data_IF_629851495942
#
_entry.id   IF_629851495942
#
_cell.length_a   1.000
_cell.length_b   1.000
_cell.length_c   1.000
_cell.angle_alpha   90.00
_cell.angle_beta   90.00
_cell.angle_gamma   90.00
#
_symmetry.space_group_name_H-M   'P 1'
#
loop_
_entity.id
_entity.type
_entity.pdbx_description
1 polymer ?
#
# COMPACT_ATOMS: atom_id res chain seq x y z
N UNK A 1 0.39 -26.17 -18.02
CA UNK A 1 -0.89 -25.43 -18.83
C UNK A 1 -2.25 -26.14 -18.83
N UNK A 2 -2.01 -27.34 -18.77
CA UNK A 2 -3.67 -28.58 -19.18
C UNK A 2 -4.62 -28.14 -17.99
N UNK A 3 -4.22 -27.65 -16.38
CA UNK A 3 -4.91 -27.36 -15.29
C UNK A 3 -5.95 -26.40 -15.40
N UNK A 4 -5.12 -25.42 -16.04
CA UNK A 4 -6.77 -24.44 -16.16
C UNK A 4 -7.71 -24.21 -17.25
N UNK A 5 -7.49 -25.40 -17.66
CA UNK A 5 -8.45 -25.75 -18.55
C UNK A 5 -10.13 -25.97 -17.97
N UNK A 6 -10.11 -26.88 -16.91
CA UNK A 6 -11.37 -27.36 -15.80
C UNK A 6 -11.58 -26.12 -14.86
N UNK A 7 -11.23 -25.54 -14.79
CA UNK A 7 -12.28 -24.55 -14.36
C UNK A 7 -13.25 -24.22 -15.03
N UNK A 8 -14.60 -24.86 -14.91
CA UNK A 8 -16.10 -24.46 -15.29
C UNK A 8 -15.70 -22.61 -14.95
N UNK A 9 -16.24 -21.93 -16.46
CA UNK A 9 -16.53 -20.71 -15.97
C UNK A 9 -17.70 -20.23 -14.86
N UNK A 10 -16.93 -20.16 -13.51
CA UNK A 10 -17.89 -19.10 -12.85
C UNK A 10 -17.60 -17.57 -12.63
N UNK A 11 -18.64 -17.44 -13.64
CA UNK A 11 -18.77 -15.95 -13.90
C UNK A 11 -19.75 -15.31 -12.34
N UNK A 12 -18.83 -15.00 -11.96
CA UNK A 12 -19.63 -13.59 -11.23
C UNK A 12 -20.75 -12.80 -11.71
N UNK A 13 -22.10 -13.03 -11.78
CA UNK A 13 -23.55 -12.27 -12.26
C UNK A 13 -22.98 -11.10 -11.51
N UNK A 14 -23.19 -10.76 -10.09
CA UNK A 14 -23.65 -10.01 -9.65
C UNK A 14 -22.87 -9.55 -7.77
N UNK A 15 -22.20 -8.59 -7.43
CA UNK A 15 -22.29 -8.49 -5.73
C UNK A 15 -22.64 -7.70 -5.47
N UNK A 16 -23.76 -7.91 -4.00
CA UNK A 16 -24.12 -7.81 -3.34
C UNK A 16 -23.91 -7.92 -1.49
N UNK A 17 -23.61 -6.49 -1.38
CA UNK A 17 -23.08 -6.33 -0.02
C UNK A 17 -22.24 -7.52 0.30
N UNK A 18 -22.67 -8.27 0.91
CA UNK A 18 -21.37 -9.66 1.71
C UNK A 18 -21.94 -10.98 0.80
N UNK A 19 -22.45 -10.84 -0.25
CA UNK A 19 -22.75 -11.83 -1.01
C UNK A 19 -22.48 -11.96 -2.54
N UNK A 20 -21.74 -12.93 -3.13
CA UNK A 20 -21.62 -13.10 -4.44
C UNK A 20 -22.46 -14.33 -5.41
N UNK A 21 -22.98 -13.89 -6.36
CA UNK A 21 -24.30 -14.69 -7.22
C UNK A 21 -23.16 -15.34 -8.28
N UNK A 22 -22.90 -16.67 -8.52
CA UNK A 22 -22.66 -17.60 -9.58
C UNK A 22 -23.73 -18.86 -9.62
N UNK A 23 -23.76 -18.88 -11.03
CA UNK A 23 -24.76 -19.56 -11.65
C UNK A 23 -26.11 -19.46 -10.77
N UNK A 24 -26.47 -18.39 -10.52
CA UNK A 24 -27.73 -17.77 -10.15
C UNK A 24 -27.86 -18.71 -8.16
N UNK A 25 -26.89 -18.77 -7.62
CA UNK A 25 -26.86 -19.22 -6.42
C UNK A 25 -26.40 -18.36 -5.75
N UNK A 26 -26.38 -18.00 -4.60
CA UNK A 26 -26.38 -16.93 -3.22
C UNK A 26 -24.62 -17.55 -2.34
N UNK A 27 -24.00 -17.38 -2.56
CA UNK A 27 -22.58 -17.13 -1.95
C UNK A 27 -22.22 -16.12 -1.05
N UNK A 28 -21.78 -16.54 0.29
CA UNK A 28 -21.11 -15.70 0.85
C UNK A 28 -19.98 -15.05 0.68
N UNK A 29 -19.26 -14.10 0.25
CA UNK A 29 -17.78 -14.02 -0.42
C UNK A 29 -16.89 -13.64 0.76
N UNK A 30 -15.86 -14.40 1.20
CA UNK A 30 -14.59 -14.55 1.66
C UNK A 30 -13.41 -13.84 0.57
N UNK A 31 -13.96 -13.24 -0.64
CA UNK A 31 -12.63 -13.44 -1.75
C UNK A 31 -12.00 -11.73 -1.87
N UNK A 32 -13.35 -11.18 -1.16
CA UNK A 32 -13.08 -9.62 -1.74
C UNK A 32 -12.80 -8.61 -0.30
N UNK A 33 -11.69 -7.51 -1.06
CA UNK A 33 -11.27 -6.92 0.23
C UNK A 33 -12.12 -5.88 0.68
N UNK A 34 -13.18 -5.78 0.57
CA UNK A 34 -14.46 -4.98 1.11
C UNK A 34 -14.08 -4.95 2.69
N UNK A 35 -13.06 -4.71 3.64
CA UNK A 35 -13.04 -5.21 4.78
C UNK A 35 -14.38 -4.34 5.29
N UNK A 36 -14.27 -3.39 5.22
CA UNK A 36 -15.13 -2.42 6.50
C UNK A 36 -16.77 -2.48 5.26
N UNK A 37 -16.78 -2.68 4.45
CA UNK A 37 -18.11 -2.80 3.65
C UNK A 37 -18.67 -1.66 3.07
N UNK A 38 -18.03 -0.61 3.16
CA UNK A 38 -18.06 0.83 2.64
C UNK A 38 -18.13 0.89 1.51
N UNK A 39 -17.63 -0.49 0.27
CA UNK A 39 -18.02 -0.12 -0.88
C UNK A 39 -19.70 -0.28 -1.38
N UNK A 40 -20.12 -0.45 -0.77
CA UNK A 40 -22.17 -0.46 -0.86
C UNK A 40 -22.85 0.30 0.44
N UNK A 41 -21.98 1.38 0.93
CA UNK A 41 -22.00 2.42 1.88
C UNK A 41 -23.05 3.91 0.99
N UNK A 42 -24.29 3.72 1.33
CA UNK A 42 -25.30 4.49 0.58
C UNK A 42 -24.82 5.95 0.80
N UNK A 43 -24.18 6.97 1.94
CA UNK A 43 -23.55 7.83 1.79
C UNK A 43 -22.29 8.23 1.24
N UNK A 44 -21.30 7.24 1.49
CA UNK A 44 -20.13 7.71 -0.06
C UNK A 44 -20.77 7.45 -1.17
N UNK A 45 -21.98 6.49 -1.40
CA UNK A 45 -22.49 6.50 -3.01
C UNK A 45 -22.65 7.72 -3.35
N UNK A 46 -23.53 8.36 -2.47
CA UNK A 46 -24.16 10.10 -2.70
C UNK A 46 -23.04 11.09 -2.89
N UNK A 47 -22.21 11.07 -2.31
CA UNK A 47 -21.05 11.98 -1.94
C UNK A 47 -20.56 11.52 -3.02
N UNK A 48 -20.21 10.56 -4.05
CA UNK A 48 -19.24 10.01 -5.23
C UNK A 48 -20.62 11.03 -6.01
N UNK A 49 -21.71 11.12 -6.12
CA UNK A 49 -22.78 11.50 -6.93
C UNK A 49 -22.19 13.31 -7.06
N UNK A 50 -22.30 13.53 -5.97
CA UNK A 50 -22.32 14.98 -5.53
C UNK A 50 -20.83 15.49 -6.28
N UNK A 51 -19.56 14.41 -5.95
CA UNK A 51 -18.63 14.76 -6.45
C UNK A 51 -18.01 14.79 -8.11
N UNK A 52 -19.03 14.02 -8.71
CA UNK A 52 -19.63 13.78 -9.91
C UNK A 52 -20.36 15.40 -10.58
N UNK A 53 -21.13 15.67 -10.31
CA UNK A 53 -22.13 16.63 -10.17
C UNK A 53 -21.11 18.47 -10.36
N UNK A 54 -20.15 18.25 -9.55
CA UNK A 54 -18.99 19.53 -8.69
C UNK A 54 -17.97 18.99 -9.92
N UNK A 55 -17.79 18.50 -9.81
CA UNK A 55 -16.17 18.21 -10.55
C UNK A 55 -16.04 17.46 -11.50
N UNK A 56 -17.11 17.20 -12.45
CA UNK A 56 -17.38 15.98 -13.95
C UNK A 56 -16.46 14.56 -13.57
N UNK A 57 -16.80 14.15 -14.37
CA UNK A 57 -15.78 12.93 -14.36
C UNK A 57 -14.64 12.71 -14.90
N UNK A 58 -14.27 13.87 -15.30
CA UNK A 58 -12.64 13.68 -15.99
C UNK A 58 -12.42 15.02 -15.54
N UNK A 59 -11.91 15.77 -14.41
CA UNK A 59 -11.24 17.34 -14.55
C UNK A 59 -10.12 17.01 -15.68
N UNK A 60 -10.29 18.06 -16.48
CA UNK A 60 -8.64 18.22 -17.22
C UNK A 60 -8.30 18.82 -15.73
N UNK A 61 -7.85 18.29 -14.80
CA UNK A 61 -6.82 19.14 -13.85
C UNK A 61 -5.43 18.52 -14.26
N UNK A 62 -4.69 19.63 -14.43
CA UNK A 62 -3.30 19.32 -14.55
C UNK A 62 -2.83 18.87 -13.10
N UNK A 63 -1.86 18.19 -12.63
CA UNK A 63 -1.61 17.96 -10.86
C UNK A 63 -1.12 18.78 -10.10
N UNK A 64 -0.90 20.27 -10.88
CA UNK A 64 -0.50 21.35 -9.79
C UNK A 64 -1.71 21.87 -9.63
N UNK A 65 -2.91 22.27 -10.43
CA UNK A 65 -3.78 22.66 -10.18
C UNK A 65 -4.80 21.31 -9.32
N UNK A 66 -4.72 20.65 -9.55
CA UNK A 66 -5.51 19.08 -8.44
C UNK A 66 -4.86 19.58 -7.05
N UNK A 67 -3.82 19.67 -6.75
CA UNK A 67 -2.91 20.30 -5.46
C UNK A 67 -3.07 21.58 -4.63
N UNK A 68 -4.19 22.11 -5.64
CA UNK A 68 -4.84 23.60 -5.11
C UNK A 68 -6.29 23.23 -5.08
N UNK A 69 -6.52 22.10 -4.71
CA UNK A 69 -8.24 21.46 -4.81
C UNK A 69 -8.98 21.83 -3.44
N UNK A 70 -9.59 22.53 -3.28
CA UNK A 70 -10.41 22.58 -1.45
C UNK A 70 -10.29 20.28 -1.40
N UNK A 71 -10.33 19.80 -2.26
CA UNK A 71 -10.85 18.50 -1.63
C UNK A 71 -9.56 17.46 -2.01
N UNK A 72 -8.75 17.75 -2.83
CA UNK A 72 -7.42 17.28 -2.70
C UNK A 72 -6.86 17.84 -1.58
N UNK A 73 -6.64 18.76 -1.18
CA UNK A 73 -6.15 19.09 0.23
C UNK A 73 -6.61 18.67 1.62
N UNK A 74 -8.09 18.82 1.32
CA UNK A 74 -8.88 17.87 2.45
C UNK A 74 -8.33 16.52 2.67
N UNK A 75 -8.65 15.66 1.44
CA UNK A 75 -7.88 14.51 1.54
C UNK A 75 -6.26 14.46 2.07
N UNK A 76 -5.61 15.05 1.30
CA UNK A 76 -4.30 14.62 1.91
C UNK A 76 -4.10 14.86 3.09
N UNK A 77 -4.94 16.21 4.36
CA UNK A 77 -4.70 16.23 5.30
C UNK A 77 -5.43 15.32 6.25
N UNK A 78 -6.33 14.48 5.53
CA UNK A 78 -7.02 13.68 6.23
C UNK A 78 -5.75 12.16 6.61
N UNK A 79 -5.12 11.77 5.35
CA UNK A 79 -3.90 10.94 4.81
C UNK A 79 -2.78 11.07 6.07
N UNK A 80 -2.34 12.69 5.70
CA UNK A 80 -1.02 13.08 7.03
C UNK A 80 -1.94 12.63 8.22
N UNK A 81 -2.66 13.11 8.66
CA UNK A 81 -3.29 12.63 10.30
C UNK A 81 -3.42 10.90 10.49
N UNK A 82 -3.78 10.52 9.99
CA UNK A 82 -3.87 8.79 10.03
C UNK A 82 -2.35 8.24 9.61
N UNK A 83 -1.86 8.78 8.81
CA UNK A 83 -0.45 7.58 8.90
C UNK A 83 0.43 8.52 10.14
N UNK A 84 0.51 10.16 10.41
CA UNK A 84 1.25 10.67 11.23
C UNK A 84 2.11 10.87 10.46
N UNK A 85 2.35 11.02 9.13
CA UNK A 85 3.72 11.75 8.62
C UNK A 85 3.14 12.70 7.94
N UNK A 86 4.29 13.96 7.55
CA UNK A 86 4.43 15.34 7.30
C UNK A 86 3.57 15.25 5.91
N UNK A 87 3.71 14.76 5.09
CA UNK A 87 3.53 14.90 3.45
C UNK A 87 2.55 13.71 2.93
N UNK A 88 1.80 14.11 2.35
CA UNK A 88 0.95 13.10 1.39
C UNK A 88 0.45 13.61 0.18
N UNK A 89 0.76 12.63 -0.66
CA UNK A 89 0.13 12.43 -2.38
C UNK A 89 -0.72 11.49 -2.96
N UNK A 90 -1.68 11.86 -3.44
CA UNK A 90 -2.87 10.77 -3.92
C UNK A 90 -2.64 10.75 -5.10
N UNK A 91 -3.15 9.77 -5.61
CA UNK A 91 -2.74 9.26 -7.11
C UNK A 91 -4.18 8.16 -7.43
N UNK A 92 -4.22 8.36 -8.60
CA UNK A 92 -5.73 7.64 -9.35
C UNK A 92 -6.08 6.10 -9.43
N UNK A 93 -4.74 5.47 -9.59
CA UNK A 93 -4.00 3.98 -10.07
C UNK A 93 -3.19 3.43 -8.97
N UNK A 94 -3.46 2.21 -8.50
CA UNK A 94 -3.15 1.80 -7.66
C UNK A 94 -2.17 0.99 -8.05
N UNK A 95 -1.72 0.25 -9.03
CA UNK A 95 -0.31 -0.15 -10.00
C UNK A 95 0.71 0.90 -10.15
N UNK A 96 0.30 1.97 -10.27
CA UNK A 96 1.64 2.97 -10.57
C UNK A 96 1.23 3.12 -9.40
N UNK A 97 1.74 3.69 -8.28
CA UNK A 97 1.98 4.16 -7.11
C UNK A 97 3.27 3.40 -6.59
N UNK A 98 3.24 2.04 -6.53
CA UNK A 98 4.55 1.37 -5.80
C UNK A 98 5.61 1.36 -7.23
N UNK A 99 5.13 1.02 -8.49
CA UNK A 99 6.09 1.10 -9.58
C UNK A 99 6.61 2.54 -9.77
N UNK A 100 5.67 3.37 -9.48
CA UNK A 100 6.52 4.89 -10.17
C UNK A 100 7.35 5.79 -8.28
N UNK A 101 6.56 5.43 -7.85
CA UNK A 101 7.78 5.54 -6.11
C UNK A 101 8.88 5.20 -6.41
N UNK A 102 9.19 3.78 -6.35
CA UNK A 102 10.28 2.65 -6.43
C UNK A 102 11.38 3.16 -7.38
N UNK A 103 10.63 3.28 -8.52
CA UNK A 103 11.64 3.11 -9.80
C UNK A 103 12.73 4.63 -9.53
N UNK A 104 11.52 5.76 -9.05
CA UNK A 104 11.86 7.11 -8.94
C UNK A 104 12.57 7.82 -8.00
N UNK A 105 12.68 6.63 -6.72
CA UNK A 105 13.49 7.03 -5.68
C UNK A 105 14.72 6.29 -5.68
N UNK A 106 14.22 5.45 -6.37
CA UNK A 106 16.18 4.36 -6.46
C UNK A 106 16.95 4.07 -7.86
N UNK A 107 18.12 3.89 -7.55
CA UNK A 107 18.57 3.63 -8.89
C UNK A 107 19.39 2.72 -9.02
N UNK A 108 20.88 2.20 -10.09
CA UNK A 108 21.27 0.86 -10.27
C UNK A 108 22.63 1.19 -8.98
N UNK A 109 22.55 2.49 -8.45
CA UNK A 109 23.51 2.53 -7.21
C UNK A 109 23.04 2.08 -5.90
N UNK A 110 21.76 1.86 -5.55
CA UNK A 110 21.06 1.30 -4.45
C UNK A 110 20.94 0.34 -4.23
N UNK A 111 20.70 -0.12 -3.02
CA UNK A 111 20.40 -1.41 -2.91
C UNK A 111 18.90 -1.22 -1.95
N UNK A 112 18.40 -2.50 -2.00
CA UNK A 112 16.65 -2.31 -1.38
C UNK A 112 16.43 -3.78 -0.84
N UNK A 113 16.76 -4.11 0.18
CA UNK A 113 16.38 -5.24 1.20
C UNK A 113 14.96 -5.66 1.18
N UNK A 114 14.05 -6.34 1.02
CA UNK A 114 12.90 -6.55 0.68
C UNK A 114 12.39 -8.10 1.32
N UNK A 115 11.42 -7.94 1.56
CA UNK A 115 11.01 -9.47 2.54
C UNK A 115 10.53 -10.47 1.04
N UNK A 116 11.01 -11.76 1.46
CA UNK A 116 10.58 -12.76 0.26
C UNK A 116 9.14 -12.88 0.20
N UNK A 117 8.29 -12.30 1.03
CA UNK A 117 6.74 -12.92 0.72
C UNK A 117 6.73 -11.14 0.21
N UNK A 118 6.83 -10.12 -0.15
CA UNK A 118 6.12 -8.75 -0.53
C UNK A 118 5.57 -9.38 -1.88
N UNK A 119 4.41 -8.30 -1.80
CA UNK A 119 4.03 -8.21 -2.90
C UNK A 119 4.44 -7.78 -4.28
N UNK A 120 3.98 -8.34 -5.56
CA UNK A 120 4.61 -8.47 -6.70
C UNK A 120 4.71 -7.07 -7.19
N UNK A 121 3.75 -6.16 -6.80
CA UNK A 121 3.79 -4.70 -7.22
C UNK A 121 5.31 -4.08 -6.72
N UNK A 122 5.46 -4.52 -5.30
CA UNK A 122 6.55 -4.30 -4.80
C UNK A 122 8.04 -4.21 -5.54
N UNK A 123 8.27 -5.53 -5.73
CA UNK A 123 8.99 -6.26 -6.53
C UNK A 123 9.04 -6.13 -8.24
N UNK A 124 7.91 -5.60 -8.61
CA UNK A 124 8.17 -4.84 -10.06
C UNK A 124 8.64 -3.37 -9.86
N UNK A 125 8.23 -2.54 -9.00
CA UNK A 125 9.27 -1.02 -8.83
C UNK A 125 10.34 -1.15 -8.66
N UNK A 126 10.88 -2.39 -7.90
CA UNK A 126 12.05 -2.38 -7.68
C UNK A 126 12.99 -3.14 -8.69
N UNK A 127 12.58 -3.75 -9.70
CA UNK A 127 12.91 -3.92 -11.06
C UNK A 127 13.48 -2.92 -11.92
N UNK A 128 11.74 -2.35 -11.40
CA UNK A 128 12.26 -1.24 -12.62
C UNK A 128 13.35 0.24 -12.80
N UNK A 129 13.62 0.25 -11.12
CA UNK A 129 14.53 1.17 -10.58
C UNK A 129 16.18 0.75 -11.05
N UNK A 130 16.17 -0.67 -11.00
CA UNK A 130 17.19 -0.83 -11.64
C UNK A 130 18.51 -1.51 -10.27
N UNK A 131 17.96 -1.24 -8.95
CA UNK A 131 18.39 -1.14 -8.11
C UNK A 131 18.99 -2.39 -7.27
N UNK A 132 19.89 -3.05 -6.54
CA UNK A 132 20.01 -4.38 -5.96
C UNK A 132 19.35 -4.40 -5.13
N UNK A 133 18.67 -5.58 -5.38
CA UNK A 133 17.44 -6.19 -4.54
C UNK A 133 17.94 -7.16 -3.87
N UNK A 134 18.20 -7.04 -2.41
CA UNK A 134 18.31 -8.26 -1.60
C UNK A 134 17.24 -8.71 -0.83
N UNK A 135 16.51 -9.95 -1.16
CA UNK A 135 15.26 -10.77 -0.74
C UNK A 135 16.25 -11.31 0.99
N UNK A 136 15.00 -10.71 1.74
CA UNK A 136 15.39 -11.40 3.13
C UNK A 136 14.54 -12.60 3.41
N UNK A 137 14.32 -13.70 4.41
CA UNK A 137 13.74 -14.45 4.81
C UNK A 137 12.18 -13.70 5.42
N UNK A 138 11.44 -14.52 4.93
CA UNK A 138 9.71 -14.14 5.48
C UNK A 138 9.82 -13.71 6.86
N UNK A 139 9.77 -12.49 7.12
CA UNK A 139 9.67 -12.09 8.85
C UNK A 139 10.41 -12.52 9.83
N UNK A 140 11.73 -12.68 8.98
CA UNK A 140 13.13 -13.36 9.81
C UNK A 140 14.34 -11.75 9.90
N UNK A 141 13.51 -10.99 11.26
CA UNK A 141 14.78 -9.56 11.09
C UNK A 141 16.09 -10.02 11.84
N UNK A 142 16.53 -11.78 11.95
CA UNK A 142 17.96 -11.80 12.02
C UNK A 142 18.31 -12.16 10.74
N UNK A 143 18.11 -12.52 9.83
CA UNK A 143 18.71 -12.34 8.07
C UNK A 143 18.72 -11.16 7.48
N UNK A 144 17.45 -10.49 7.88
CA UNK A 144 17.56 -8.96 7.74
C UNK A 144 18.84 -8.43 8.06
N UNK A 145 19.19 -8.46 9.48
CA UNK A 145 20.29 -8.10 9.68
C UNK A 145 21.67 -8.01 9.55
N UNK A 146 21.68 -9.90 9.05
CA UNK A 146 22.91 -10.14 8.95
C UNK A 146 23.19 -10.00 7.52
N UNK A 147 22.19 -10.17 6.69
CA UNK A 147 21.81 -9.60 5.26
C UNK A 147 22.60 -7.70 5.18
N UNK A 148 21.68 -7.66 5.64
CA UNK A 148 21.74 -5.52 5.69
C UNK A 148 23.59 -5.53 6.23
N UNK A 149 24.33 -6.28 7.04
CA UNK A 149 25.10 -5.82 7.49
C UNK A 149 26.56 -6.47 6.37
N UNK A 150 26.11 -7.34 5.21
CA UNK A 150 26.75 -8.13 4.53
C UNK A 150 26.90 -7.00 3.07
N UNK A 151 25.65 -6.40 2.96
CA UNK A 151 25.26 -5.80 1.49
C UNK A 151 25.17 -4.41 1.72
N UNK A 152 24.77 -3.57 2.66
CA UNK A 152 24.63 -2.35 2.67
C UNK A 152 26.03 -1.14 2.02
N UNK A 153 26.85 -1.55 2.12
CA UNK A 153 28.09 -0.82 2.25
C UNK A 153 28.82 -0.55 0.72
N UNK A 154 28.97 0.49 0.19
CA UNK A 154 29.34 1.09 -0.57
C UNK A 154 27.84 1.37 -1.42
N UNK A 155 26.47 1.70 -1.52
CA UNK A 155 25.57 1.83 -2.01
C UNK A 155 25.53 3.08 -1.87
N UNK A 156 25.14 4.18 -2.71
CA UNK A 156 24.10 5.84 -2.68
C UNK A 156 22.99 5.58 -1.52
N UNK A 157 22.13 5.15 -2.18
CA UNK A 157 21.00 4.86 -0.47
C UNK A 157 20.84 3.11 -0.57
N UNK A 158 20.26 3.04 0.62
CA UNK A 158 19.50 1.69 1.34
C UNK A 158 18.77 2.05 1.92
N UNK A 159 17.88 1.12 1.71
CA UNK A 159 16.10 0.97 2.02
C UNK A 159 15.93 -0.72 2.17
N UNK A 160 14.76 -0.78 3.39
CA UNK A 160 13.90 -1.75 4.14
C UNK A 160 12.42 -1.43 3.25
N UNK A 161 11.72 -2.68 2.93
CA UNK A 161 10.69 -2.56 2.04
C UNK A 161 10.24 -4.11 2.23
N UNK A 162 8.62 -3.72 3.30
CA UNK A 162 7.63 -4.62 3.75
C UNK A 162 6.33 -4.11 3.43
N UNK A 163 5.79 -5.06 3.15
CA UNK A 163 4.27 -5.04 3.35
C UNK A 163 3.94 -5.30 4.70
N UNK A 164 2.86 -4.84 5.21
CA UNK A 164 2.59 -4.80 6.83
C UNK A 164 1.90 -6.30 7.39
N UNK A 165 0.59 -6.37 5.77
CA UNK A 165 0.38 -7.61 6.38
C UNK A 165 0.53 -8.05 5.23
N UNK A 166 1.08 -9.06 5.28
CA UNK A 166 1.35 -10.10 3.94
C UNK A 166 0.36 -10.45 3.30
N UNK A 167 -0.09 -10.97 1.98
CA UNK A 167 -1.79 -11.25 1.20
C UNK A 167 -1.42 -12.57 1.45
N UNK A 168 -0.68 -13.47 1.18
CA UNK A 168 -0.71 -14.89 1.15
C UNK A 168 -0.72 -15.12 2.44
N UNK A 169 -0.77 -15.17 3.62
CA UNK A 169 -0.42 -16.10 4.70
C UNK A 169 -1.23 -15.36 5.50
N UNK A 170 -1.58 -13.83 5.52
CA UNK A 170 -1.63 -12.62 6.53
C UNK A 170 -1.88 -12.09 7.29
N UNK A 171 0.08 -12.47 7.67
CA UNK A 171 1.21 -12.77 9.38
C UNK A 171 1.31 -11.17 8.77
N UNK A 172 1.58 -10.41 10.18
CA UNK A 172 1.64 -9.07 10.31
C UNK A 172 3.67 -9.36 10.36
N UNK A 173 4.23 -8.52 9.61
CA UNK A 173 5.36 -7.62 9.69
C UNK A 173 5.75 -7.18 11.41
N UNK A 174 6.70 -7.63 11.55
CA UNK A 174 7.56 -7.22 12.82
C UNK A 174 8.40 -5.63 12.39
N UNK A 175 7.45 -4.63 12.53
CA UNK A 175 7.85 -3.44 11.79
C UNK A 175 8.58 -2.82 13.23
N UNK A 176 7.92 -3.15 14.29
CA UNK A 176 8.65 -2.52 15.54
C UNK A 176 10.05 -3.11 15.90
N UNK A 177 10.30 -4.16 15.08
CA UNK A 177 11.73 -4.99 14.83
C UNK A 177 12.62 -4.08 13.77
N UNK A 178 11.96 -4.06 12.79
CA UNK A 178 12.53 -3.22 12.04
C UNK A 178 12.60 -1.91 12.11
N UNK A 179 12.16 -1.21 12.83
CA UNK A 179 12.40 0.02 13.51
C UNK A 179 13.57 0.08 14.38
N UNK A 180 13.59 -0.78 15.22
CA UNK A 180 14.38 -0.83 16.11
C UNK A 180 16.15 -0.55 15.33
N UNK A 181 16.12 -1.65 13.99
CA UNK A 181 17.01 -1.93 13.58
C UNK A 181 17.27 -0.48 12.91
N UNK A 182 16.59 0.43 12.29
CA UNK A 182 16.83 1.58 11.65
C UNK A 182 17.37 2.52 13.16
N UNK A 183 17.24 2.47 14.08
CA UNK A 183 17.75 3.19 15.34
C UNK A 183 19.47 2.81 15.07
N UNK A 184 19.45 1.98 14.94
CA UNK A 184 20.77 1.77 14.55
C UNK A 184 21.69 1.63 13.42
N UNK A 185 21.08 2.24 12.45
CA UNK A 185 21.24 2.08 10.69
C UNK A 185 20.55 3.02 10.22
N UNK A 186 21.46 3.94 9.25
CA UNK A 186 20.90 4.38 8.41
C UNK A 186 20.04 3.57 7.20
N UNK A 187 18.89 3.89 6.67
CA UNK A 187 18.44 3.26 5.69
C UNK A 187 17.00 4.14 5.60
N UNK A 188 16.25 4.29 4.56
CA UNK A 188 15.14 4.28 4.10
C UNK A 188 14.11 3.26 4.50
N UNK A 189 13.15 3.48 5.21
CA UNK A 189 12.16 2.59 5.88
C UNK A 189 10.42 2.93 5.44
N UNK A 190 9.93 1.91 4.13
CA UNK A 190 8.84 1.64 3.87
C UNK A 190 8.07 1.20 4.15
N UNK A 191 6.72 1.66 4.13
CA UNK A 191 6.03 -0.12 4.21
C UNK A 191 4.61 0.09 3.34
N UNK A 192 4.50 -0.99 3.04
CA UNK A 192 3.41 -1.24 2.28
C UNK A 192 1.88 -1.38 3.36
N UNK A 193 1.13 -0.50 3.94
CA UNK A 193 -0.13 -0.56 4.71
C UNK A 193 -1.64 -0.92 4.16
N UNK A 194 -1.35 -1.06 2.80
CA UNK A 194 -2.27 -1.46 1.42
C UNK A 194 -3.60 -2.66 2.21
N UNK A 195 -3.10 -3.37 2.93
CA UNK A 195 -3.92 -4.65 3.97
C UNK A 195 -4.32 -4.39 5.12
N UNK A 196 -4.02 -2.96 5.56
CA UNK A 196 -3.88 -2.87 7.17
C UNK A 196 -4.96 -1.68 7.68
N UNK A 197 -4.32 -0.31 6.34
CA UNK A 197 -4.82 1.11 6.46
C UNK A 197 -6.74 1.15 7.41
N UNK A 198 -6.61 2.04 7.81
CA UNK A 198 -8.39 1.85 8.17
C UNK A 198 -8.88 0.71 9.27
N UNK A 199 -8.28 -0.34 9.12
CA UNK A 199 -8.61 -1.16 10.43
C UNK A 199 -7.73 -1.03 11.68
N UNK A 200 -6.09 -1.42 11.43
CA UNK A 200 -5.76 -1.55 12.72
C UNK A 200 -4.85 -0.09 13.04
N UNK A 201 -4.13 0.04 14.08
CA UNK A 201 -3.35 1.27 14.85
C UNK A 201 -4.69 1.81 15.80
N UNK A 202 -4.03 2.61 16.50
CA UNK A 202 -4.93 3.68 17.19
C UNK A 202 -5.89 5.01 16.33
N UNK A 203 -5.05 5.42 15.39
CA UNK A 203 -5.09 6.20 14.43
C UNK A 203 -6.13 5.75 13.16
N UNK A 204 -6.05 4.20 12.89
CA UNK A 204 -6.38 3.71 11.38
C UNK A 204 -5.28 4.11 10.69
N UNK A 205 -3.60 4.12 10.85
CA UNK A 205 -2.78 4.24 10.26
C UNK A 205 -2.06 3.00 9.84
N UNK A 206 -2.28 1.87 10.21
CA UNK A 206 -2.25 -0.01 9.56
C UNK A 206 -1.38 -0.17 10.86
N UNK A 207 -0.59 -1.11 10.73
CA UNK A 207 0.66 -2.10 11.33
C UNK A 207 1.54 -0.88 12.23
N UNK A 208 1.91 0.29 11.13
CA UNK A 208 2.83 0.99 12.01
C UNK A 208 2.56 1.38 12.83
N UNK A 209 1.35 2.24 13.06
CA UNK A 209 0.59 2.91 13.83
C UNK A 209 0.11 1.64 15.10
N UNK A 210 -0.28 0.70 14.86
CA UNK A 210 -0.51 -0.70 16.21
C UNK A 210 1.18 -0.89 16.67
N UNK A 211 2.26 -0.99 15.97
CA UNK A 211 3.23 -1.64 16.60
C UNK A 211 4.08 -0.44 16.76
N UNK A 212 3.21 1.06 17.06
CA UNK A 212 4.27 2.59 17.68
C UNK A 212 5.43 2.29 16.81
N UNK A 213 5.87 1.85 15.61
CA UNK A 213 6.94 2.13 14.35
C UNK A 213 6.70 3.56 13.92
N UNK A 214 5.69 3.46 13.59
CA UNK A 214 5.10 4.98 12.73
C UNK A 214 6.26 6.11 12.68
N UNK A 215 6.95 6.20 13.39
CA UNK A 215 7.74 7.31 14.02
C UNK A 215 9.42 6.96 12.99
N UNK A 216 9.74 5.83 12.90
CA UNK A 216 10.85 5.67 12.52
C UNK A 216 10.69 5.10 10.40
N UNK A 217 9.00 4.98 10.46
CA UNK A 217 8.87 4.53 8.81
C UNK A 217 9.14 5.92 8.20
N UNK A 218 9.67 6.25 7.19
CA UNK A 218 9.63 7.34 6.05
C UNK A 218 8.69 7.49 5.20
N UNK A 219 8.29 6.47 4.49
CA UNK A 219 7.11 6.31 3.65
C UNK A 219 6.34 5.40 4.18
N UNK A 220 5.19 5.77 4.24
CA UNK A 220 3.76 4.77 3.62
C UNK A 220 3.54 4.90 2.30
N UNK A 221 1.94 3.49 1.69
CA UNK A 221 2.10 3.88 0.84
C UNK A 221 0.55 2.93 1.09
N UNK A 222 -0.31 3.31 0.10
CA UNK A 222 -1.65 2.14 0.75
C UNK A 222 -2.72 2.57 -0.15
N UNK A 223 -3.70 1.76 -1.10
CA UNK A 223 -4.48 1.60 -1.74
C UNK A 223 -6.27 2.03 -1.04
N UNK A 224 -6.65 2.88 -1.36
CA UNK A 224 -8.10 3.41 -0.58
C UNK A 224 -9.37 2.22 -0.92
N UNK A 225 -9.05 1.31 -1.95
CA UNK A 225 -10.33 0.44 -2.49
C UNK A 225 -10.65 -0.61 -1.89
N UNK A 226 -9.23 -1.14 -0.79
CA UNK A 226 -9.63 -2.49 0.40
C UNK A 226 -10.65 -1.77 0.97
N UNK A 227 -10.08 -1.13 2.26
CA UNK A 227 -10.82 -0.46 3.39
C UNK A 227 -12.13 0.58 3.01
N UNK A 228 -11.52 1.10 2.55
CA UNK A 228 -12.39 2.83 1.93
C UNK A 228 -13.30 2.42 0.75
N UNK A 229 -13.28 1.78 0.37
CA UNK A 229 -14.11 0.88 -1.10
C UNK A 229 -14.33 2.02 -2.04
N UNK A 230 -12.77 3.02 -2.45
CA UNK A 230 -12.94 3.93 -3.22
C UNK A 230 -11.80 3.62 -3.92
N UNK A 231 -11.49 4.34 -5.19
CA UNK A 231 -10.41 4.07 -6.04
C UNK A 231 -9.46 5.44 -5.57
N UNK A 232 -8.17 5.09 -5.89
CA UNK A 232 -7.15 5.80 -5.53
C UNK A 232 -6.06 5.10 -4.63
N UNK A 233 -5.11 5.54 -4.20
CA UNK A 233 -3.88 5.75 -3.59
C UNK A 233 -3.28 6.78 -3.32
N UNK A 234 -2.48 6.64 -1.73
CA UNK A 234 -1.63 7.56 -1.58
C UNK A 234 -0.04 7.14 -1.22
N UNK A 235 1.10 7.90 -1.24
CA UNK A 235 1.71 8.24 -0.42
C UNK A 235 1.70 9.17 0.81
N UNK A 236 2.33 8.79 1.50
CA UNK A 236 2.42 9.80 2.79
C UNK A 236 3.80 9.21 3.05
N UNK A 237 4.74 10.60 3.36
CA UNK A 237 6.00 10.36 3.74
C UNK A 237 6.50 11.61 4.98
N UNK A 238 7.67 11.24 4.91
CA UNK A 238 8.50 12.66 6.27
C UNK A 238 9.22 13.27 5.54
N UNK A 239 9.02 14.64 5.69
CA UNK A 239 9.57 15.57 4.79
C UNK A 239 11.18 15.12 5.37
N UNK A 240 12.10 15.49 4.23
CA UNK A 240 14.01 15.35 4.80
C UNK A 240 14.23 16.25 5.70
#
# INVERSE_FOLDING_TARGET
MEHIKNSSNKNIERYYEKFIYINGVELLDFSNANFLGLRDDKRIKEEMKKGIDLYSLNPEINKTLMENSDVYFKLANKIRKMSKLSEAIVYSSGYNVNVALISTLFKETDVIFSDSLNSINILEGIYLSNAKLIRYKHNDINDLREKFLKYSEGHERVSVITDSIFTMDGEKAKLDEIAKLKEEKDFIFIVDETNANGIFGEHFGGIADEQNAIYNVDIVFSYLYKSFGCMGEYVAMTTP
#
